data_IF_784953109787
#
_entry.id   IF_784953109787
#
_cell.length_a   1.000
_cell.length_b   1.000
_cell.length_c   1.000
_cell.angle_alpha   90.00
_cell.angle_beta   90.00
_cell.angle_gamma   90.00
#
_symmetry.space_group_name_H-M   'P 1'
#
loop_
_entity.id
_entity.type
_entity.pdbx_description
1 polymer ?
#
# COMPACT_ATOMS: atom_id res chain seq x y z
N UNK A 1 29.37 14.22 -39.44
CA UNK A 1 29.94 12.96 -39.01
C UNK A 1 29.50 12.64 -37.55
N UNK A 2 30.34 13.66 -37.04
CA UNK A 2 30.81 13.59 -35.24
C UNK A 2 29.63 13.77 -34.57
N UNK A 3 28.60 14.49 -35.25
CA UNK A 3 27.16 15.15 -34.08
C UNK A 3 25.93 13.49 -34.41
N UNK A 4 26.45 13.61 -35.55
CA UNK A 4 25.11 11.96 -36.23
C UNK A 4 25.59 10.56 -35.69
N UNK A 5 26.60 10.49 -35.40
CA UNK A 5 27.28 8.98 -34.10
C UNK A 5 26.53 9.41 -32.78
N UNK A 6 26.51 11.08 -31.94
CA UNK A 6 25.78 10.97 -30.92
C UNK A 6 24.52 10.82 -30.94
N UNK A 7 23.81 11.30 -31.71
CA UNK A 7 22.41 11.04 -31.77
C UNK A 7 21.53 9.30 -32.19
N UNK A 8 22.56 8.27 -32.73
CA UNK A 8 22.89 7.06 -32.53
C UNK A 8 22.69 6.18 -31.26
N UNK A 9 23.65 6.53 -30.70
CA UNK A 9 23.82 6.44 -29.64
C UNK A 9 22.71 6.25 -28.30
N UNK A 10 22.24 7.27 -28.75
CA UNK A 10 20.77 7.62 -27.73
C UNK A 10 19.77 6.63 -28.05
N UNK A 11 20.18 6.34 -29.53
CA UNK A 11 18.66 5.67 -29.83
C UNK A 11 19.08 3.83 -30.02
N UNK A 12 20.22 3.64 -29.31
CA UNK A 12 20.80 2.75 -29.42
C UNK A 12 20.56 1.82 -27.92
N UNK A 13 20.23 2.77 -27.01
CA UNK A 13 20.51 2.28 -25.22
C UNK A 13 19.00 2.01 -24.95
N UNK A 14 18.65 0.79 -24.36
CA UNK A 14 17.83 0.03 -24.21
C UNK A 14 17.72 1.23 -22.57
N UNK A 15 16.90 2.76 -22.13
CA UNK A 15 16.82 3.21 -21.09
C UNK A 15 16.02 2.15 -20.34
N UNK A 16 16.38 0.64 -20.04
CA UNK A 16 15.49 0.04 -18.72
C UNK A 16 15.95 0.92 -17.53
N UNK A 17 15.64 2.10 -17.13
CA UNK A 17 15.38 1.96 -15.83
C UNK A 17 14.27 1.24 -15.57
N UNK A 18 14.35 -0.24 -14.92
CA UNK A 18 13.90 -0.71 -14.89
C UNK A 18 13.19 -0.48 -13.34
N UNK A 19 12.78 0.35 -13.30
CA UNK A 19 12.42 0.69 -11.66
C UNK A 19 11.54 -0.38 -10.69
N UNK A 20 10.34 -0.99 -11.50
CA UNK A 20 9.78 -1.63 -11.14
C UNK A 20 10.29 -3.39 -11.66
N UNK A 21 10.00 -4.45 -10.53
CA UNK A 21 9.23 -5.70 -10.93
C UNK A 21 8.40 -6.76 -10.41
N UNK A 22 8.28 -6.88 -11.66
CA UNK A 22 6.74 -8.14 -12.05
C UNK A 22 7.15 -9.47 -11.89
N UNK A 23 7.88 -10.00 -11.01
CA UNK A 23 8.32 -10.93 -11.00
C UNK A 23 8.22 -11.25 -9.69
N UNK A 24 8.14 -12.49 -9.36
CA UNK A 24 8.20 -12.83 -7.63
C UNK A 24 9.68 -12.32 -7.41
N UNK A 25 9.42 -12.03 -5.61
CA UNK A 25 10.87 -11.57 -5.20
C UNK A 25 11.48 -11.57 -3.61
N UNK A 26 12.04 -11.75 -2.92
CA UNK A 26 12.40 -11.96 -1.44
C UNK A 26 12.70 -10.25 -1.53
N UNK A 27 12.32 -9.12 -0.60
CA UNK A 27 12.79 -8.18 -0.34
C UNK A 27 12.64 -7.91 1.36
N UNK A 28 13.42 -7.91 1.71
CA UNK A 28 14.10 -7.36 3.13
C UNK A 28 13.79 -8.59 4.17
N UNK A 29 13.40 -9.59 3.53
CA UNK A 29 13.34 -11.10 4.26
C UNK A 29 11.74 -11.48 3.86
N UNK A 30 11.26 -10.47 3.36
CA UNK A 30 9.28 -10.60 2.98
C UNK A 30 9.16 -10.98 1.67
N UNK A 31 8.41 -12.20 1.44
CA UNK A 31 7.72 -12.35 0.33
C UNK A 31 7.52 -11.75 -0.44
N UNK A 32 7.79 -10.92 -1.75
CA UNK A 32 6.13 -10.26 -2.41
C UNK A 32 6.36 -11.79 -3.54
N UNK A 33 4.96 -11.98 -3.76
CA UNK A 33 5.10 -13.06 -4.84
C UNK A 33 3.14 -13.22 -4.90
N UNK A 34 2.75 -12.16 -4.22
CA UNK A 34 0.95 -12.23 -4.61
C UNK A 34 0.50 -13.78 -3.49
N UNK A 35 1.22 -14.36 -3.12
CA UNK A 35 0.55 -15.16 -1.43
C UNK A 35 1.03 -14.46 -0.65
N UNK A 36 0.09 -14.83 0.60
CA UNK A 36 -0.43 -14.58 1.75
C UNK A 36 0.52 -15.39 3.02
N UNK A 37 1.55 -16.27 2.69
CA UNK A 37 1.74 -17.38 3.19
C UNK A 37 3.07 -17.14 3.40
N UNK A 38 3.44 -16.87 5.23
CA UNK A 38 4.85 -17.29 5.52
C UNK A 38 5.80 -18.78 4.99
N UNK A 39 6.69 -18.57 5.30
CA UNK A 39 7.75 -20.03 4.84
C UNK A 39 7.17 -20.11 3.44
N UNK A 40 6.42 -20.07 2.81
CA UNK A 40 6.22 -20.22 1.27
C UNK A 40 6.93 -18.92 0.52
N UNK A 41 7.33 -19.17 -0.48
CA UNK A 41 7.83 -18.43 -1.47
C UNK A 41 7.68 -18.96 -3.47
N UNK A 42 6.66 -18.83 -3.61
CA UNK A 42 6.56 -19.18 -5.23
C UNK A 42 6.38 -20.49 -5.59
N UNK A 43 5.01 -21.04 -4.39
CA UNK A 43 4.44 -22.01 -3.97
C UNK A 43 5.35 -22.85 -3.24
N UNK A 44 6.70 -22.99 -3.09
CA UNK A 44 7.73 -23.97 -2.47
C UNK A 44 8.09 -23.30 -0.84
N UNK A 45 7.95 -24.11 -0.19
CA UNK A 45 8.86 -23.94 1.28
C UNK A 45 10.20 -23.44 0.88
N UNK A 46 9.98 -22.15 1.90
CA UNK A 46 11.28 -21.42 1.38
C UNK A 46 11.72 -19.92 2.92
N UNK A 47 12.59 -19.78 3.39
CA UNK A 47 13.02 -19.15 4.18
C UNK A 47 12.28 -17.48 4.06
N UNK A 48 11.01 -17.20 4.06
CA UNK A 48 10.27 -15.71 4.21
C UNK A 48 9.71 -15.68 4.91
N UNK A 49 9.44 -14.43 5.23
CA UNK A 49 7.77 -13.65 6.07
C UNK A 49 6.97 -13.27 5.33
N UNK A 50 5.76 -13.09 5.80
CA UNK A 50 4.98 -13.29 5.14
C UNK A 50 3.43 -12.41 5.63
N UNK A 51 2.52 -12.14 5.44
CA UNK A 51 1.03 -11.90 6.25
C UNK A 51 0.54 -12.41 7.02
N UNK A 52 0.63 -13.62 6.61
CA UNK A 52 -0.05 -14.66 7.71
C UNK A 52 0.77 -16.00 7.40
N UNK A 53 0.47 -17.01 8.78
CA UNK A 53 0.80 -18.32 8.82
C UNK A 53 -0.44 -19.57 8.30
N UNK A 54 -0.35 -20.43 7.83
CA UNK A 54 -1.77 -21.35 7.46
C UNK A 54 -1.41 -22.42 8.27
N UNK A 55 -2.12 -22.77 8.98
CA UNK A 55 -2.31 -23.96 10.14
C UNK A 55 -1.80 -25.25 9.15
N UNK A 56 -0.80 -25.81 9.23
CA UNK A 56 -0.03 -27.07 9.14
C UNK A 56 1.12 -27.08 8.59
N UNK A 57 1.63 -25.64 8.23
CA UNK A 57 2.87 -25.27 7.47
C UNK A 57 3.60 -26.01 8.02
N UNK A 58 4.60 -26.25 7.38
CA UNK A 58 5.84 -27.11 7.77
C UNK A 58 6.95 -26.09 8.03
N UNK A 59 7.77 -26.59 8.84
CA UNK A 59 8.74 -25.50 9.72
C UNK A 59 8.69 -25.04 11.26
N UNK A 60 9.69 -24.04 11.21
CA UNK A 60 9.62 -23.11 12.71
C UNK A 60 9.98 -21.53 11.99
N UNK A 61 10.22 -20.93 13.22
CA UNK A 61 9.96 -19.51 13.11
C UNK A 61 11.59 -19.33 12.44
N UNK A 62 12.57 -19.98 12.19
CA UNK A 62 13.96 -19.85 11.30
C UNK A 62 13.34 -20.25 10.13
N UNK A 63 11.92 -20.45 9.82
CA UNK A 63 11.97 -20.82 8.26
C UNK A 63 10.73 -19.42 7.84
N UNK A 64 10.93 -18.24 8.59
CA UNK A 64 9.70 -17.24 8.00
C UNK A 64 9.00 -17.21 8.90
N UNK A 65 8.39 -15.80 8.98
CA UNK A 65 7.11 -15.45 10.11
C UNK A 65 6.23 -14.80 9.81
N UNK A 66 4.44 -14.96 10.70
CA UNK A 66 4.17 -13.89 9.67
C UNK A 66 3.56 -12.81 10.62
N UNK A 67 3.56 -11.81 9.69
CA UNK A 67 3.73 -10.51 10.28
C UNK A 67 2.15 -10.04 11.12
N UNK A 68 0.85 -10.40 10.56
CA UNK A 68 -0.16 -10.02 10.96
C UNK A 68 -0.56 -10.94 12.20
N UNK A 69 -1.04 -10.44 13.66
CA UNK A 69 -1.74 -11.33 14.26
C UNK A 69 -3.34 -12.12 14.21
N UNK A 70 -3.49 -13.18 14.08
CA UNK A 70 -4.38 -13.87 13.88
C UNK A 70 -4.97 -14.27 14.99
N UNK A 71 -4.81 -13.93 15.81
CA UNK A 71 -5.81 -13.91 17.34
C UNK A 71 -7.00 -14.05 16.99
N UNK A 72 -8.08 -14.70 17.63
CA UNK A 72 -9.37 -14.97 17.56
C UNK A 72 -10.08 -15.22 15.67
N UNK A 73 -9.12 -15.61 14.98
CA UNK A 73 -9.06 -16.05 13.76
C UNK A 73 -10.24 -16.97 13.80
N UNK A 74 -10.33 -17.86 13.86
CA UNK A 74 -11.20 -18.83 14.56
C UNK A 74 -12.73 -18.83 15.19
N UNK A 75 -12.37 -17.54 16.29
CA UNK A 75 -14.18 -17.02 16.56
C UNK A 75 -14.60 -16.13 15.38
N UNK A 76 -14.22 -15.30 14.29
CA UNK A 76 -14.48 -14.64 13.72
C UNK A 76 -15.03 -15.40 12.63
N UNK A 77 -14.53 -16.33 12.14
CA UNK A 77 -15.12 -17.34 10.94
C UNK A 77 -16.17 -17.86 11.45
N UNK A 78 -16.60 -18.58 12.79
CA UNK A 78 -17.09 -18.93 12.59
C UNK A 78 -18.50 -17.81 13.43
N UNK A 79 -18.11 -16.98 13.50
CA UNK A 79 -19.03 -16.03 13.49
C UNK A 79 -19.46 -15.63 12.40
N UNK A 80 -18.79 -15.30 11.35
CA UNK A 80 -19.77 -15.55 9.49
C UNK A 80 -20.40 -16.60 9.18
N UNK A 81 -20.11 -17.78 9.60
CA UNK A 81 -20.86 -19.14 9.72
C UNK A 81 -22.17 -19.23 10.23
N UNK A 82 -22.20 -18.51 10.95
CA UNK A 82 -24.13 -18.64 12.33
C UNK A 82 -24.36 -17.30 11.62
N UNK A 83 -23.61 -16.29 10.67
CA UNK A 83 -24.09 -14.79 10.91
C UNK A 83 -25.82 -15.28 9.45
N UNK A 84 -26.83 -14.47 9.99
CA UNK A 84 -28.10 -14.87 9.18
C UNK A 84 -27.85 -13.38 8.52
N UNK A 85 -29.03 -12.97 7.59
CA UNK A 85 -29.69 -11.76 6.70
C UNK A 85 -30.04 -10.61 8.06
N UNK A 86 -29.66 -9.51 7.67
CA UNK A 86 -28.54 -8.67 6.87
C UNK A 86 -27.13 -9.27 7.17
N UNK A 87 -26.73 -10.49 7.59
CA UNK A 87 -25.29 -10.02 7.72
C UNK A 87 -24.78 -9.40 8.52
N UNK A 88 -24.73 -8.86 9.42
CA UNK A 88 -24.18 -7.94 10.39
C UNK A 88 -22.89 -7.76 10.80
N UNK A 89 -22.19 -9.37 10.85
CA UNK A 89 -20.83 -9.97 11.57
C UNK A 89 -20.33 -9.64 10.20
N UNK A 90 -20.53 -10.07 8.96
CA UNK A 90 -20.16 -9.88 7.53
C UNK A 90 -19.79 -8.66 7.31
N UNK A 91 -20.90 -7.72 7.32
CA UNK A 91 -20.63 -6.69 6.52
C UNK A 91 -19.80 -5.32 7.77
N UNK A 92 -18.93 -6.11 8.48
CA UNK A 92 -18.77 -4.76 9.88
C UNK A 92 -16.56 -5.27 9.37
N UNK A 93 -16.46 -4.12 9.46
CA UNK A 93 -15.23 -3.39 9.57
C UNK A 93 -14.27 -4.39 11.10
N UNK A 94 -13.02 -4.87 10.84
CA UNK A 94 -12.23 -4.90 11.66
C UNK A 94 -10.65 -4.70 11.83
N UNK A 95 -9.63 -5.01 12.21
CA UNK A 95 -8.46 -4.32 12.16
C UNK A 95 -7.96 -5.56 12.98
N UNK A 96 -6.58 -5.89 12.67
CA UNK A 96 -5.47 -6.30 13.25
C UNK A 96 -3.84 -5.68 13.46
N UNK A 97 -3.05 -5.66 14.29
CA UNK A 97 -1.56 -5.28 14.34
C UNK A 97 -0.67 -6.43 13.96
N UNK A 98 0.34 -5.75 14.10
CA UNK A 98 1.31 -6.90 14.04
C UNK A 98 1.57 -8.05 15.05
N UNK A 99 2.03 -9.22 14.83
CA UNK A 99 2.16 -10.46 15.15
C UNK A 99 3.08 -10.35 16.27
N UNK A 100 4.10 -9.11 16.64
CA UNK A 100 4.77 -9.24 17.47
C UNK A 100 4.57 -7.79 18.34
N UNK A 101 5.19 -7.16 19.17
CA UNK A 101 5.26 -5.73 19.85
C UNK A 101 5.89 -4.83 18.11
N UNK A 102 5.36 -3.83 18.34
CA UNK A 102 6.40 -2.53 17.86
C UNK A 102 7.88 -2.57 17.95
N UNK A 103 8.26 -2.60 16.91
CA UNK A 103 10.27 -2.41 16.84
C UNK A 103 10.66 -3.55 17.49
N UNK A 104 9.98 -4.64 17.21
CA UNK A 104 10.96 -6.17 17.36
C UNK A 104 11.54 -6.37 16.43
N UNK A 105 12.37 -6.93 16.80
CA UNK A 105 14.07 -7.62 16.06
C UNK A 105 13.54 -9.37 15.47
N UNK A 106 12.64 -9.23 14.64
CA UNK A 106 12.50 -10.39 13.63
C UNK A 106 13.54 -10.90 12.72
N UNK A 107 14.58 -12.07 13.22
CA UNK A 107 15.14 -12.84 11.99
C UNK A 107 16.19 -12.11 11.87
N UNK A 108 16.62 -11.03 12.63
CA UNK A 108 17.52 -10.14 12.54
C UNK A 108 17.10 -8.99 11.20
N UNK A 109 15.93 -8.69 11.35
CA UNK A 109 15.43 -7.45 11.09
C UNK A 109 14.37 -6.81 11.87
N UNK A 110 14.53 -5.51 11.83
CA UNK A 110 13.70 -4.70 12.50
C UNK A 110 12.40 -4.54 11.93
N UNK A 111 11.34 -5.30 12.69
CA UNK A 111 9.59 -4.71 11.89
C UNK A 111 8.90 -3.15 12.80
N UNK A 112 8.62 -2.19 12.12
CA UNK A 112 8.27 -1.18 12.67
C UNK A 112 6.93 -1.28 13.01
N UNK A 113 6.23 -1.59 11.83
CA UNK A 113 4.81 -2.11 12.38
C UNK A 113 4.00 -2.65 11.38
N UNK A 114 3.14 -3.26 11.36
CA UNK A 114 2.22 -3.70 10.45
C UNK A 114 0.57 -3.88 11.06
N UNK A 115 -0.27 -3.81 9.81
CA UNK A 115 -1.77 -3.43 9.82
C UNK A 115 -2.46 -4.49 8.87
N UNK A 116 -3.16 -4.75 9.62
CA UNK A 116 -4.85 -5.92 8.34
C UNK A 116 -5.69 -4.91 8.72
N UNK A 117 -6.73 -4.76 7.78
CA UNK A 117 -8.24 -3.82 7.77
C UNK A 117 -8.58 -4.79 7.20
N UNK A 118 -9.75 -4.83 7.51
CA UNK A 118 -11.09 -5.64 6.45
C UNK A 118 -12.28 -4.38 6.03
N UNK A 119 -12.45 -3.92 5.16
CA UNK A 119 -13.39 -2.77 5.10
C UNK A 119 -14.97 -2.97 5.34
N UNK A 120 -15.93 -2.20 5.13
CA UNK A 120 -16.98 -2.73 5.04
C UNK A 120 -17.97 -2.99 4.27
N UNK A 121 -18.57 -4.16 3.60
CA UNK A 121 -19.20 -4.72 2.68
C UNK A 121 -20.53 -4.56 2.95
N UNK A 122 -21.45 -4.58 1.87
CA UNK A 122 -22.93 -4.49 1.52
C UNK A 122 -23.23 -3.27 1.79
N UNK A 123 -23.93 -2.32 2.61
CA UNK A 123 -23.64 -1.04 2.96
C UNK A 123 -22.43 -0.75 3.54
N UNK A 124 -21.72 -0.41 2.38
CA UNK A 124 -20.47 -0.15 2.86
C UNK A 124 -20.33 1.63 3.29
N UNK A 125 -20.14 1.74 4.32
CA UNK A 125 -20.05 3.43 5.04
C UNK A 125 -18.84 4.60 4.66
N UNK A 126 -18.06 3.59 4.51
CA UNK A 126 -16.22 4.56 3.92
C UNK A 126 -16.46 5.02 2.19
N UNK A 127 -17.48 4.83 1.55
CA UNK A 127 -17.35 5.69 0.19
C UNK A 127 -17.20 6.90 -0.15
N UNK A 128 -16.63 7.35 -0.91
CA UNK A 128 -16.81 8.98 -1.38
C UNK A 128 -18.21 8.99 -2.12
N UNK A 129 -18.62 9.76 -1.95
CA UNK A 129 -20.04 10.40 -2.28
C UNK A 129 -20.77 10.94 -2.73
N UNK A 130 -19.55 12.29 -2.73
CA UNK A 130 -19.67 13.61 -3.62
C UNK A 130 -18.61 14.43 -3.79
N UNK A 131 -18.28 15.41 -4.52
CA UNK A 131 -17.79 16.69 -4.74
C UNK A 131 -16.58 16.58 -5.36
N UNK A 132 -15.68 16.59 -4.41
CA UNK A 132 -14.06 16.42 -4.74
C UNK A 132 -13.23 16.26 -3.76
N UNK A 133 -13.20 14.61 -4.24
CA UNK A 133 -12.65 13.88 -3.77
C UNK A 133 -10.97 13.42 -3.84
N UNK A 134 -10.57 13.85 -5.24
CA UNK A 134 -9.31 13.95 -5.94
C UNK A 134 -8.13 13.81 -4.69
N UNK A 135 -7.20 13.61 -4.81
CA UNK A 135 -5.92 13.52 -4.55
C UNK A 135 -5.63 14.26 -4.32
N UNK A 136 -5.77 15.59 -5.51
CA UNK A 136 -5.52 17.11 -5.05
C UNK A 136 -5.81 17.62 -3.92
N UNK A 137 -6.79 17.36 -3.74
CA UNK A 137 -7.41 18.36 -3.10
C UNK A 137 -7.59 18.14 -1.95
N UNK A 138 -8.07 19.06 -0.74
CA UNK A 138 -8.08 18.92 0.80
C UNK A 138 -9.04 17.95 1.15
N UNK A 139 -8.72 17.09 2.07
CA UNK A 139 -9.70 16.07 2.62
C UNK A 139 -10.54 16.73 3.66
N UNK A 140 -11.04 18.18 3.88
CA UNK A 140 -11.80 19.01 4.27
C UNK A 140 -12.88 19.11 2.95
N UNK A 141 -12.55 19.04 1.92
CA UNK A 141 -13.39 19.08 0.61
C UNK A 141 -14.52 17.81 0.60
N UNK A 142 -13.98 16.68 1.18
CA UNK A 142 -13.65 15.26 0.83
C UNK A 142 -15.63 14.73 1.46
N UNK A 143 -16.13 13.97 1.16
CA UNK A 143 -17.61 13.47 1.38
C UNK A 143 -17.56 12.34 1.32
N UNK A 144 -17.37 11.53 3.00
CA UNK A 144 -17.77 9.91 3.27
C UNK A 144 -19.25 9.36 3.31
N UNK A 145 -19.73 8.66 2.81
CA UNK A 145 -21.08 7.81 3.16
C UNK A 145 -21.62 6.72 2.37
N UNK A 146 -22.51 6.57 2.15
CA UNK A 146 -23.17 5.03 1.58
C UNK A 146 -23.67 4.94 0.65
N UNK A 147 -22.97 4.96 0.05
CA UNK A 147 -22.79 4.12 -1.85
C UNK A 147 -23.05 2.70 -2.17
N UNK A 148 -23.23 2.45 -3.65
CA UNK A 148 -22.83 1.43 -4.17
C UNK A 148 -21.33 1.68 -4.90
N UNK A 149 -20.55 0.82 -4.82
CA UNK A 149 -19.44 0.98 -5.79
C UNK A 149 -19.48 -0.15 -7.08
N UNK A 150 -18.85 0.29 -7.67
CA UNK A 150 -18.65 -0.60 -8.93
C UNK A 150 -17.25 -2.11 -8.16
N UNK A 151 -17.44 -2.95 -8.38
CA UNK A 151 -16.99 -4.38 -7.86
C UNK A 151 -14.98 -4.27 -8.06
N UNK A 152 -14.91 -3.46 -9.03
CA UNK A 152 -13.17 -3.70 -9.44
C UNK A 152 -12.81 -2.13 -8.71
N UNK A 153 -13.61 -1.64 -8.01
CA UNK A 153 -12.92 -0.34 -7.32
C UNK A 153 -13.60 -0.80 -5.70
N UNK A 154 -13.90 -1.68 -4.97
CA UNK A 154 -14.96 -2.08 -3.88
C UNK A 154 -13.89 -2.75 -3.18
N UNK A 155 -13.40 -2.49 -1.87
CA UNK A 155 -11.87 -2.67 -1.46
C UNK A 155 -12.13 -4.10 -0.36
N UNK A 156 -12.11 -4.77 -0.52
CA UNK A 156 -12.40 -5.90 0.76
C UNK A 156 -11.61 -6.25 2.19
N UNK A 157 -9.78 -6.42 1.75
CA UNK A 157 -9.38 -6.26 2.46
C UNK A 157 -7.79 -5.54 2.31
N UNK A 158 -7.29 -4.69 3.42
CA UNK A 158 -6.08 -4.23 3.32
C UNK A 158 -5.08 -4.66 4.07
N UNK A 159 -3.67 -4.32 3.78
CA UNK A 159 -2.10 -4.74 4.32
C UNK A 159 -1.22 -4.15 4.12
N UNK A 160 -0.50 -3.41 5.18
CA UNK A 160 0.88 -2.68 5.09
C UNK A 160 1.66 -2.97 6.22
N UNK A 161 2.85 -3.10 6.08
CA UNK A 161 3.82 -3.43 6.50
C UNK A 161 5.22 -2.29 6.47
N UNK A 162 5.73 -2.13 7.69
CA UNK A 162 6.91 -1.37 7.48
C UNK A 162 8.16 -2.17 8.04
N UNK A 163 9.28 -2.25 7.40
CA UNK A 163 10.27 -3.25 8.10
C UNK A 163 11.82 -2.72 7.74
N UNK A 164 12.58 -2.90 8.24
CA UNK A 164 14.01 -2.54 7.73
C UNK A 164 14.78 -3.89 7.36
N UNK A 165 15.67 -3.81 6.19
CA UNK A 165 16.59 -5.41 5.71
C UNK A 165 17.38 -5.67 6.89
N UNK A 166 17.71 -5.18 7.92
CA UNK A 166 18.56 -5.40 9.06
C UNK A 166 18.27 -5.40 10.28
N UNK A 167 19.07 -5.43 11.17
CA UNK A 167 18.48 -4.65 12.75
C UNK A 167 18.63 -3.19 13.14
N UNK A 168 19.74 -2.10 11.87
CA UNK A 168 20.91 -1.13 12.06
C UNK A 168 19.94 -0.01 11.22
N UNK A 169 20.05 1.06 11.72
CA UNK A 169 19.74 2.69 11.28
C UNK A 169 19.77 2.12 9.58
N UNK A 170 21.06 2.01 9.54
CA UNK A 170 21.63 1.61 8.19
C UNK A 170 21.02 0.81 7.28
N UNK A 171 20.62 0.50 7.50
CA UNK A 171 19.59 -1.08 6.85
C UNK A 171 18.67 -0.36 6.17
N UNK A 172 18.17 -0.89 4.88
CA UNK A 172 17.19 -0.41 4.05
C UNK A 172 15.79 -0.48 4.67
N UNK A 173 15.04 0.91 4.41
CA UNK A 173 13.67 0.53 5.14
C UNK A 173 13.17 0.19 3.66
N UNK A 174 12.27 -0.54 4.26
CA UNK A 174 11.19 -1.18 3.16
C UNK A 174 9.61 -0.61 3.46
N UNK A 175 8.57 -0.50 3.18
CA UNK A 175 7.44 -0.76 2.61
C UNK A 175 6.60 -1.63 2.32
N UNK A 176 5.66 -2.41 2.52
CA UNK A 176 5.10 -3.73 1.78
C UNK A 176 3.47 -3.15 2.35
N UNK A 177 2.99 -3.48 0.80
CA UNK A 177 1.36 -2.72 0.72
C UNK A 177 0.68 -3.85 0.29
N UNK A 178 -0.50 -4.71 0.34
CA UNK A 178 -1.29 -4.84 -0.25
C UNK A 178 -2.71 -5.16 -0.26
N UNK A 179 -3.50 -5.07 -1.12
CA UNK A 179 -5.31 -5.17 -1.21
C UNK A 179 -5.54 -6.14 -1.76
N UNK A 180 -7.22 -6.21 -1.58
CA UNK A 180 -8.20 -7.24 -2.29
C UNK A 180 -8.87 -6.28 -2.79
N UNK A 181 -9.29 -6.41 -3.67
CA UNK A 181 -10.55 -5.98 -4.48
C UNK A 181 -11.49 -7.14 -4.80
N UNK A 182 -13.01 -6.62 -4.88
CA UNK A 182 -14.01 -7.63 -4.91
C UNK A 182 -14.12 -8.29 -6.34
N UNK A 183 -13.77 -7.84 -7.62
CA UNK A 183 -13.44 -7.89 -8.62
C UNK A 183 -12.37 -7.76 -9.39
N UNK A 184 -11.95 -8.83 -10.31
CA UNK A 184 -10.90 -7.99 -11.32
C UNK A 184 -10.71 -8.11 -12.91
N UNK A 185 -12.20 -7.44 -13.09
CA UNK A 185 -12.73 -7.13 -14.21
C UNK A 185 -12.13 -5.90 -14.80
N UNK A 186 -11.31 -5.40 -15.59
CA UNK A 186 -10.67 -3.81 -15.87
C UNK A 186 -9.47 -3.37 -15.18
N UNK A 187 -9.11 -2.27 -15.65
CA UNK A 187 -7.99 -1.77 -15.03
C UNK A 187 -8.80 -0.94 -13.63
N UNK A 188 -7.66 -1.22 -12.70
CA UNK A 188 -8.31 -1.00 -11.09
C UNK A 188 -6.93 0.10 -10.70
N UNK A 189 -7.31 0.99 -9.96
CA UNK A 189 -6.61 1.72 -9.57
C UNK A 189 -6.56 2.13 -8.41
N UNK A 190 -5.42 2.46 -7.25
CA UNK A 190 -5.45 2.45 -6.08
C UNK A 190 -4.82 3.44 -5.25
N UNK A 191 -4.53 4.08 -4.19
CA UNK A 191 -3.79 4.90 -3.59
C UNK A 191 -3.19 4.56 -2.26
N UNK A 192 -2.54 4.49 -1.52
CA UNK A 192 -1.99 4.41 -0.70
C UNK A 192 -1.27 5.94 -0.17
N UNK A 193 -1.62 6.96 0.38
CA UNK A 193 -2.01 7.70 1.07
C UNK A 193 -1.69 7.80 2.88
N UNK A 194 -0.18 8.06 2.82
CA UNK A 194 0.22 8.39 4.53
C UNK A 194 0.51 9.77 4.63
N UNK A 195 -0.05 9.93 5.87
CA UNK A 195 -0.08 11.22 6.61
C UNK A 195 0.77 11.77 7.71
N UNK A 196 1.30 12.78 7.97
CA UNK A 196 2.16 13.34 9.46
C UNK A 196 0.81 13.19 10.30
N UNK A 197 -0.03 13.73 9.96
CA UNK A 197 -1.38 14.00 11.51
C UNK A 197 -2.00 12.79 11.46
N UNK A 198 -2.80 12.82 12.89
CA UNK A 198 -3.91 12.07 12.64
C UNK A 198 -5.18 12.38 12.01
N UNK A 199 -4.99 12.18 10.95
CA UNK A 199 -6.39 12.28 9.73
C UNK A 199 -7.50 10.94 10.20
N UNK A 200 -8.70 11.39 10.43
CA UNK A 200 -9.45 10.51 10.34
C UNK A 200 -10.84 11.00 9.86
N UNK A 201 -11.87 9.72 9.25
CA UNK A 201 -13.22 9.90 8.74
C UNK A 201 -14.01 9.45 9.94
N UNK A 202 -15.19 10.27 9.76
CA UNK A 202 -16.13 10.75 11.18
C UNK A 202 -17.11 10.15 10.08
N UNK A 203 -17.86 8.74 10.59
CA UNK A 203 -18.57 8.21 9.83
C UNK A 203 -19.87 8.71 9.74
N UNK A 204 -20.83 9.19 11.20
CA UNK A 204 -21.96 9.73 11.68
C UNK A 204 -22.06 11.14 10.48
N UNK A 205 -20.71 11.54 10.67
CA UNK A 205 -20.75 13.73 10.03
C UNK A 205 -20.62 13.31 8.68
N UNK A 206 -19.86 12.23 7.99
CA UNK A 206 -19.80 12.37 6.24
C UNK A 206 -18.42 12.55 6.31
N UNK A 207 -17.46 12.93 7.28
CA UNK A 207 -16.57 14.40 6.98
C UNK A 207 -15.08 13.43 7.07
N UNK A 208 -13.99 14.65 7.03
CA UNK A 208 -12.72 14.62 6.90
C UNK A 208 -12.51 15.12 8.11
N UNK A 209 -11.31 15.09 9.37
CA UNK A 209 -10.45 15.45 10.43
C UNK A 209 -9.38 15.69 10.66
N UNK A 210 -8.38 16.25 11.41
CA UNK A 210 -7.41 16.04 11.57
C UNK A 210 -6.00 16.22 10.92
N UNK A 211 -6.58 16.70 8.91
CA UNK A 211 -5.76 16.83 8.25
C UNK A 211 -4.82 18.11 8.22
N UNK A 212 -3.83 17.95 7.57
CA UNK A 212 -2.90 18.83 7.67
C UNK A 212 -2.99 20.55 7.22
N UNK A 213 -2.22 21.65 7.72
CA UNK A 213 -2.79 22.76 7.47
C UNK A 213 -2.46 23.44 5.53
N UNK A 214 -1.52 22.61 5.01
CA UNK A 214 -1.14 22.68 4.00
C UNK A 214 -2.26 22.09 2.79
N UNK A 215 -3.14 22.71 2.72
CA UNK A 215 -4.27 22.70 1.98
C UNK A 215 -5.00 21.58 2.08
N UNK A 216 -5.22 20.77 3.48
CA UNK A 216 -5.15 19.69 3.88
C UNK A 216 -3.98 18.66 4.11
N UNK A 217 -3.14 18.72 4.34
CA UNK A 217 -1.62 18.01 4.51
C UNK A 217 -0.56 18.77 4.97
N UNK A 218 0.42 18.00 5.02
CA UNK A 218 1.73 18.11 5.63
C UNK A 218 2.75 18.48 4.54
N UNK A 219 3.15 19.23 4.13
CA UNK A 219 3.86 19.49 3.16
C UNK A 219 5.46 18.99 3.66
N UNK A 220 6.55 18.73 2.48
CA UNK A 220 7.69 18.49 2.83
C UNK A 220 8.41 19.71 2.67
N UNK A 221 9.28 19.69 3.30
CA UNK A 221 10.02 21.49 3.50
C UNK A 221 11.77 20.98 3.24
N UNK A 222 12.21 22.26 2.60
CA UNK A 222 13.57 22.00 2.23
C UNK A 222 14.34 23.15 2.60
N UNK A 223 15.50 22.73 3.05
CA UNK A 223 16.66 24.27 3.14
C UNK A 223 16.92 24.82 1.70
N UNK A 224 17.49 25.63 1.74
CA UNK A 224 18.64 26.33 0.60
C UNK A 224 19.25 25.49 0.05
N UNK A 225 19.88 23.91 0.41
CA UNK A 225 20.81 23.07 -0.58
C UNK A 225 20.20 22.39 -0.53
N UNK A 226 18.84 22.07 -0.57
CA UNK A 226 17.79 21.06 -1.38
C UNK A 226 17.68 19.93 -0.26
N UNK A 227 18.49 19.87 1.00
CA UNK A 227 18.38 18.81 2.38
C UNK A 227 16.88 18.95 2.68
N UNK A 228 16.26 17.63 2.94
CA UNK A 228 15.21 17.81 3.34
C UNK A 228 15.02 18.34 4.87
N UNK A 229 14.35 19.67 5.26
CA UNK A 229 13.87 19.80 6.78
C UNK A 229 13.03 19.28 7.18
N UNK A 230 11.86 19.22 6.60
CA UNK A 230 10.79 18.30 7.72
C UNK A 230 10.06 17.45 6.03
N UNK A 231 9.96 15.94 7.16
CA UNK A 231 9.13 15.10 6.29
C UNK A 231 7.63 15.41 6.06
N UNK A 232 7.02 15.20 4.57
CA UNK A 232 5.31 15.65 4.89
C UNK A 232 4.43 14.14 4.48
N UNK A 233 3.41 14.47 3.85
CA UNK A 233 2.79 13.67 3.25
C UNK A 233 2.95 12.77 2.12
N UNK A 234 3.24 11.41 2.13
CA UNK A 234 3.21 10.63 0.76
C UNK A 234 2.35 9.57 0.41
N UNK A 235 2.00 9.87 -1.10
CA UNK A 235 1.04 8.69 -1.57
C UNK A 235 2.10 8.16 -2.61
N UNK A 236 1.81 6.63 -2.30
CA UNK A 236 2.10 5.86 -3.31
C UNK A 236 0.48 4.78 -4.36
N UNK A 237 0.73 5.47 -5.64
CA UNK A 237 -0.29 5.32 -6.52
C UNK A 237 0.41 3.72 -7.17
N UNK A 238 -0.80 3.12 -7.33
CA UNK A 238 -0.74 1.79 -7.97
C UNK A 238 -1.44 1.68 -9.47
N UNK A 239 -1.24 1.02 -10.59
CA UNK A 239 -2.19 1.25 -11.17
C UNK A 239 -1.76 -0.56 -11.64
N UNK A 240 -3.06 -1.08 -12.30
CA UNK A 240 -3.24 -2.74 -12.78
C UNK A 240 -3.95 -2.57 -14.07
N UNK A 241 -3.39 -2.87 -15.03
CA UNK A 241 -3.51 -2.94 -16.25
C UNK A 241 -3.84 -4.25 -16.91
N UNK A 242 -5.01 -5.09 -17.12
CA UNK A 242 -5.04 -6.63 -17.77
C UNK A 242 -4.67 -7.89 -16.72
N UNK A 243 -4.85 -7.35 -15.57
CA UNK A 243 -4.46 -8.57 -14.34
C UNK A 243 -3.68 -7.90 -13.70
N UNK A 244 -2.58 -7.59 -14.16
CA UNK A 244 -1.20 -7.18 -13.83
C UNK A 244 -1.03 -5.51 -13.21
N UNK A 245 0.04 -5.77 -12.22
CA UNK A 245 0.31 -4.19 -11.80
C UNK A 245 1.64 -3.33 -12.70
N UNK A 246 1.27 -2.33 -13.42
CA UNK A 246 2.10 -2.10 -14.59
C UNK A 246 2.58 -0.71 -13.74
N UNK A 247 2.51 0.14 -13.28
CA UNK A 247 3.01 1.47 -12.60
C UNK A 247 2.70 1.19 -10.91
N UNK A 248 3.95 1.24 -10.24
CA UNK A 248 3.82 2.09 -8.77
C UNK A 248 4.59 3.73 -8.70
N UNK A 249 3.89 4.29 -8.57
CA UNK A 249 4.57 5.91 -8.56
C UNK A 249 4.26 6.88 -7.22
N UNK A 250 5.67 6.88 -6.25
CA UNK A 250 5.78 7.73 -5.34
C UNK A 250 5.46 9.04 -5.48
N UNK A 251 4.52 9.94 -5.03
CA UNK A 251 4.21 11.43 -4.59
C UNK A 251 4.36 11.61 -3.24
N UNK A 252 5.33 13.08 -3.40
CA UNK A 252 5.49 14.04 -2.20
C UNK A 252 4.29 15.39 -2.28
N UNK A 253 3.64 14.93 -1.35
CA UNK A 253 2.80 16.39 -1.10
C UNK A 253 3.89 17.89 -0.55
N UNK A 254 4.21 19.15 -1.49
CA UNK A 254 4.82 19.60 -1.91
C UNK A 254 4.44 21.25 -1.72
N UNK A 255 4.97 22.18 -1.44
CA UNK A 255 4.76 23.63 -2.00
C UNK A 255 5.27 23.82 -3.45
N UNK A 256 4.32 24.26 -4.43
CA UNK A 256 4.71 24.45 -5.79
C UNK A 256 5.83 24.96 -6.03
N UNK A 257 6.28 26.09 -5.22
CA UNK A 257 7.54 27.05 -5.76
C UNK A 257 8.82 26.54 -4.95
N UNK A 258 8.16 24.87 -3.85
CA UNK A 258 9.51 23.95 -3.75
C UNK A 258 9.87 23.25 -4.94
N UNK A 259 8.74 22.37 -5.68
CA UNK A 259 8.87 21.88 -6.48
C UNK A 259 9.44 22.41 -7.71
N UNK A 260 9.05 23.99 -8.35
CA UNK A 260 9.51 25.11 -9.04
C UNK A 260 11.36 25.11 -9.27
N UNK A 261 11.63 25.25 -7.35
CA UNK A 261 12.91 25.92 -7.59
C UNK A 261 14.13 25.15 -6.42
N UNK A 262 13.43 24.29 -5.49
CA UNK A 262 14.32 23.88 -5.08
C UNK A 262 14.71 22.47 -5.76
N UNK A 263 16.01 21.94 -6.02
CA UNK A 263 16.92 20.68 -6.14
C UNK A 263 17.25 19.90 -5.32
N UNK A 264 16.08 18.92 -4.68
CA UNK A 264 16.55 17.51 -3.52
C UNK A 264 17.79 16.82 -3.60
N UNK A 265 18.31 16.86 -2.70
CA UNK A 265 19.79 16.17 -1.98
C UNK A 265 19.36 14.87 -2.66
N UNK A 266 18.58 14.02 -1.91
CA UNK A 266 18.10 12.67 -1.63
C UNK A 266 16.91 12.16 -2.93
N UNK A 267 16.60 12.77 -3.74
CA UNK A 267 15.69 11.92 -4.69
C UNK A 267 15.34 13.22 -6.39
N UNK A 268 15.00 12.58 -7.23
CA UNK A 268 15.32 13.76 -8.22
C UNK A 268 13.38 14.03 -8.22
N UNK A 269 13.05 14.85 -8.79
CA UNK A 269 11.54 15.53 -9.35
C UNK A 269 11.79 14.78 -10.35
N UNK A 270 10.11 14.03 -10.87
CA UNK A 270 9.98 13.36 -11.95
C UNK A 270 8.81 13.80 -13.19
N UNK A 271 8.99 15.48 -12.50
CA UNK A 271 8.31 16.34 -13.16
C UNK A 271 6.97 16.11 -13.61
N UNK A 272 5.94 15.48 -12.96
CA UNK A 272 4.34 15.80 -12.65
C UNK A 272 4.29 16.43 -11.08
N UNK A 273 2.80 17.78 -11.51
CA UNK A 273 2.58 18.16 -9.74
C UNK A 273 1.36 17.87 -10.07
N UNK A 274 -0.08 16.97 -9.15
CA UNK A 274 -1.06 17.73 -8.77
C UNK A 274 -1.65 18.01 -8.08
N UNK A 275 -1.79 18.72 -7.75
CA UNK A 275 -3.02 19.81 -7.02
C UNK A 275 -4.08 20.11 -7.10
N UNK A 276 -5.10 20.87 -6.54
CA UNK A 276 -6.15 21.53 -6.54
C UNK A 276 -6.45 22.29 -7.66
N UNK A 277 -6.18 21.82 -8.86
CA UNK A 277 -6.56 22.49 -10.39
C UNK A 277 -5.25 23.19 -10.64
N UNK A 278 -5.55 24.18 -11.76
CA UNK A 278 -4.06 24.64 -12.13
C UNK A 278 -3.77 25.42 -11.48
N UNK A 279 -4.14 26.46 -10.30
CA UNK A 279 -4.00 27.37 -9.37
C UNK A 279 -3.50 26.81 -7.91
N UNK A 280 -3.51 25.99 -7.91
CA UNK A 280 -2.70 25.05 -6.95
C UNK A 280 -1.55 25.75 -6.03
N UNK A 281 -1.23 25.57 -4.98
CA UNK A 281 -0.40 26.60 -4.22
C UNK A 281 0.60 25.06 -4.03
N UNK A 282 -0.25 24.57 -3.45
CA UNK A 282 0.31 23.15 -2.80
C UNK A 282 -0.20 21.68 -3.80
N UNK A 283 0.51 20.61 -3.65
CA UNK A 283 0.07 19.50 -4.68
C UNK A 283 1.05 18.19 -4.20
N UNK A 284 0.92 17.18 -5.12
CA UNK A 284 1.37 15.99 -4.82
C UNK A 284 2.68 15.91 -5.82
N UNK A 285 3.90 16.05 -5.89
CA UNK A 285 5.01 16.02 -6.88
C UNK A 285 5.39 14.80 -6.81
N UNK A 286 5.83 14.33 -8.50
CA UNK A 286 6.05 12.77 -8.72
C UNK A 286 7.64 13.16 -8.12
N UNK A 287 8.51 11.53 -7.85
CA UNK A 287 9.76 11.58 -7.24
C UNK A 287 10.04 10.39 -7.77
N UNK A 288 11.84 10.09 -8.13
CA UNK A 288 12.49 8.78 -8.56
C UNK A 288 13.47 8.73 -7.55
N UNK A 289 14.19 7.58 -7.57
CA UNK A 289 15.63 7.65 -6.42
C UNK A 289 17.21 8.07 -7.81
N UNK A 290 17.74 8.64 -7.27
CA UNK A 290 18.99 9.39 -7.95
C UNK A 290 19.70 7.87 -8.24
N UNK A 291 19.50 6.33 -7.56
CA UNK A 291 20.55 5.22 -7.32
C UNK A 291 19.87 4.62 -8.44
N UNK A 292 20.44 4.22 -9.45
CA UNK A 292 19.77 2.88 -10.02
C UNK A 292 19.44 1.82 -9.29
N UNK A 293 18.69 0.97 -10.71
CA UNK A 293 18.23 -0.09 -10.07
C UNK A 293 16.48 -0.29 -9.43
N UNK A 294 15.95 -1.80 -9.02
CA UNK A 294 14.85 -1.87 -8.67
C UNK A 294 14.66 -1.32 -7.23
N UNK A 295 13.39 -0.57 -6.85
CA UNK A 295 12.78 0.16 -5.86
C UNK A 295 11.49 -0.16 -5.01
N UNK A 296 10.29 -0.53 -6.90
CA UNK A 296 8.92 -1.03 -6.43
C UNK A 296 8.91 -2.30 -6.99
N UNK A 297 7.80 -2.91 -6.61
CA UNK A 297 7.63 -4.87 -7.12
C UNK A 297 6.40 -4.79 -6.45
N UNK A 298 5.51 -5.78 -7.81
CA UNK A 298 4.43 -5.43 -7.28
C UNK A 298 3.75 -6.80 -8.91
N UNK A 299 2.86 -7.62 -7.48
CA UNK A 299 2.05 -8.50 -8.24
C UNK A 299 0.71 -8.99 -8.15
N UNK A 300 -0.04 -9.63 -8.52
CA UNK A 300 -1.43 -10.29 -8.62
C UNK A 300 -1.08 -11.56 -7.64
N UNK A 301 -2.12 -11.66 -7.18
CA UNK A 301 -2.06 -13.46 -6.79
C UNK A 301 -2.67 -14.54 -7.43
N UNK A 302 -2.29 -15.86 -8.10
CA UNK A 302 -2.44 -16.95 -8.61
C UNK A 302 -4.02 -17.33 -8.22
N UNK A 303 -4.64 -17.76 -8.95
CA UNK A 303 -5.63 -18.28 -8.97
C UNK A 303 -6.04 -19.56 -7.99
N UNK A 304 -6.76 -19.39 -6.70
CA UNK A 304 -6.63 -20.19 -5.47
C UNK A 304 -5.67 -19.95 -4.68
N UNK A 305 -5.55 -18.48 -4.75
CA UNK A 305 -4.30 -18.41 -3.56
C UNK A 305 -5.22 -18.42 -2.08
N UNK A 306 -4.46 -18.95 -1.01
CA UNK A 306 -5.13 -18.65 0.39
C UNK A 306 -5.39 -17.15 0.46
N UNK A 307 -6.37 -17.04 1.30
CA UNK A 307 -7.59 -15.42 1.26
C UNK A 307 -6.68 -14.86 3.15
N UNK A 308 -6.01 -15.88 3.59
CA UNK A 308 -5.75 -16.00 4.94
C UNK A 308 -6.92 -16.39 5.55
N UNK A 309 -6.58 -16.01 7.11
CA UNK A 309 -7.26 -17.03 8.59
C UNK A 309 -8.20 -16.19 8.54
N UNK A 310 -8.66 -14.70 8.60
CA UNK A 310 -10.17 -13.72 8.25
C UNK A 310 -11.19 -14.56 7.69
N UNK A 311 -10.65 -15.27 6.58
CA UNK A 311 -11.78 -15.42 5.02
C UNK A 311 -11.76 -14.42 4.28
N UNK A 312 -12.46 -15.06 2.67
CA UNK A 312 -12.83 -13.90 2.69
C UNK A 312 -14.44 -13.48 2.23
N UNK A 313 -14.51 -12.36 2.79
CA UNK A 313 -15.90 -11.67 2.67
C UNK A 313 -16.20 -11.22 0.86
N UNK A 314 -16.72 -11.47 0.32
CA UNK A 314 -17.31 -10.76 -1.16
C UNK A 314 -18.19 -9.40 -0.53
N UNK A 315 -18.64 -8.47 -1.87
CA UNK A 315 -19.05 -7.24 -1.69
C UNK A 315 -20.53 -7.87 -1.66
N UNK A 316 -21.08 -9.02 -2.07
CA UNK A 316 -22.37 -9.58 -2.27
C UNK A 316 -22.42 -10.12 -0.70
N UNK A 317 -21.73 -9.87 0.51
CA UNK A 317 -21.57 -10.50 1.72
C UNK A 317 -21.81 -12.54 1.46
N UNK A 318 -21.47 -12.91 0.16
CA UNK A 318 -20.76 -14.11 0.38
C UNK A 318 -19.44 -14.78 0.60
N UNK A 319 -19.26 -15.72 0.96
CA UNK A 319 -18.04 -16.36 2.10
C UNK A 319 -17.37 -17.24 0.61
N UNK A 320 -15.86 -16.63 0.48
CA UNK A 320 -15.19 -17.13 -0.87
C UNK A 320 -14.12 -18.32 -0.19
N UNK A 321 -14.92 -19.84 -0.08
CA UNK A 321 -14.28 -20.80 0.09
C UNK A 321 -13.86 -21.81 -0.63
N UNK A 322 -12.96 -23.03 -0.98
CA UNK A 322 -12.89 -23.78 -1.48
C UNK A 322 -13.31 -25.25 -0.70
N UNK A 323 -14.40 -26.23 -1.95
CA UNK A 323 -14.72 -27.91 -1.49
C UNK A 323 -14.87 -28.03 -0.02
N UNK A 324 -15.62 -29.71 -0.31
CA UNK A 324 -16.94 -29.43 0.83
C UNK A 324 -16.85 -29.09 2.09
N UNK A 325 -17.67 -28.36 3.01
CA UNK A 325 -17.09 -27.96 4.51
C UNK A 325 -17.99 -26.71 4.39
N UNK A 326 -18.21 -26.04 6.24
CA UNK A 326 -17.81 -24.59 6.18
C UNK A 326 -16.76 -24.25 5.82
N UNK A 327 -16.99 -22.39 6.00
CA UNK A 327 -15.68 -22.02 6.07
C UNK A 327 -14.78 -22.00 7.35
N UNK A 328 -13.38 -22.03 7.02
CA UNK A 328 -12.57 -22.65 7.61
C UNK A 328 -11.23 -21.79 8.03
N UNK A 329 -10.46 -21.77 8.85
CA UNK A 329 -9.06 -20.51 8.80
C UNK A 329 -8.68 -21.09 7.35
N UNK A 330 -8.37 -22.04 6.89
CA UNK A 330 -7.76 -22.71 5.43
C UNK A 330 -8.03 -22.92 4.66
N UNK A 331 -9.38 -22.84 4.14
CA UNK A 331 -10.06 -23.03 2.78
C UNK A 331 -10.24 -21.68 2.09
N UNK A 332 -10.54 -20.57 2.27
CA UNK A 332 -10.27 -19.08 2.08
C UNK A 332 -9.55 -18.75 0.66
N UNK A 333 -10.36 -18.57 -0.35
CA UNK A 333 -9.49 -18.64 -1.63
C UNK A 333 -9.54 -17.24 -2.35
N UNK A 334 -8.60 -16.38 -2.67
CA UNK A 334 -8.70 -15.25 -3.75
C UNK A 334 -8.71 -16.07 -5.65
N UNK A 335 -9.57 -15.13 -6.27
CA UNK A 335 -9.14 -16.01 -7.72
C UNK A 335 -7.94 -14.74 -8.24
N UNK A 336 -7.80 -15.24 -9.66
CA UNK A 336 -6.61 -14.51 -10.12
C UNK A 336 -6.50 -13.33 -10.22
N UNK A 337 -5.42 -12.45 -9.87
CA UNK A 337 -5.52 -11.28 -9.35
C UNK A 337 -6.59 -10.35 -8.61
N UNK A 338 -6.86 -10.84 -7.46
CA UNK A 338 -7.85 -10.43 -6.98
C UNK A 338 -7.58 -9.57 -5.39
N UNK A 339 -5.92 -10.51 -4.89
CA UNK A 339 -5.23 -9.41 -4.05
C UNK A 339 -4.07 -9.07 -4.69
N UNK A 340 -3.66 -7.92 -4.29
CA UNK A 340 -2.41 -7.20 -5.02
C UNK A 340 -1.31 -6.99 -4.11
N UNK A 341 -0.22 -7.22 -4.08
CA UNK A 341 0.67 -7.42 -3.29
C UNK A 341 1.99 -6.26 -4.37
N UNK A 342 2.28 -5.00 -3.03
CA UNK A 342 3.99 -4.43 -3.79
C UNK A 342 4.86 -4.18 -2.36
N UNK A 343 6.00 -3.74 -3.09
CA UNK A 343 6.90 -3.27 -2.31
C UNK A 343 7.98 -1.87 -2.13
N UNK A 344 7.99 -1.28 -1.58
CA UNK A 344 8.51 -0.10 -1.68
C UNK A 344 9.84 -0.02 -0.71
N UNK A 345 11.05 0.36 -1.40
CA UNK A 345 12.72 0.46 -1.17
C UNK A 345 12.19 1.92 -0.59
N UNK A 346 12.07 2.55 0.53
CA UNK A 346 12.11 3.93 0.98
C UNK A 346 13.14 4.89 0.89
N UNK A 347 14.16 3.86 1.76
CA UNK A 347 15.66 4.50 1.66
C UNK A 347 16.01 4.88 0.15
N UNK A 348 15.68 3.78 -0.66
CA UNK A 348 16.19 4.23 -2.17
C UNK A 348 15.74 5.41 -2.63
N UNK A 349 14.22 5.84 -2.32
CA UNK A 349 13.23 6.91 -2.59
C UNK A 349 14.03 8.09 -1.64
N UNK A 350 15.21 7.84 -1.27
CA UNK A 350 15.48 9.24 -0.07
C UNK A 350 13.75 9.47 0.98
N UNK A 351 13.17 8.94 0.97
CA UNK A 351 11.94 8.68 2.24
C UNK A 351 12.15 8.43 3.38
N UNK A 352 13.50 7.54 3.71
CA UNK A 352 13.74 6.58 4.99
C UNK A 352 14.50 8.28 6.22
N UNK A 353 13.15 8.14 7.26
CA UNK A 353 13.48 9.35 8.07
C UNK A 353 14.98 9.14 8.64
N UNK A 354 15.16 8.15 9.00
CA UNK A 354 16.62 7.61 9.74
C UNK A 354 18.21 8.33 8.75
N UNK A 355 18.15 7.60 7.85
CA UNK A 355 18.77 8.62 6.75
C UNK A 355 18.72 10.36 6.21
N UNK A 356 17.77 10.57 6.59
CA UNK A 356 17.06 12.47 6.11
C UNK A 356 17.81 12.82 7.48
N UNK A 357 17.39 12.61 8.48
CA UNK A 357 17.11 13.62 9.54
C UNK A 357 17.84 13.02 10.64
N UNK A 358 18.84 11.99 10.39
CA UNK A 358 19.63 11.77 12.00
C UNK A 358 18.78 11.20 12.66
N UNK A 359 17.42 10.67 12.30
CA UNK A 359 16.20 10.58 13.67
C UNK A 359 16.37 8.52 13.93
N UNK A 360 15.24 8.74 15.36
CA UNK A 360 15.12 7.31 15.70
C UNK A 360 15.28 6.05 14.72
N UNK A 361 15.76 5.67 14.73
CA UNK A 361 15.78 3.92 13.81
C UNK A 361 14.65 3.51 14.15
N UNK A 362 13.15 3.52 15.26
CA UNK A 362 11.52 3.04 15.24
C UNK A 362 11.21 4.27 15.02
N UNK A 363 11.59 5.57 14.21
CA UNK A 363 10.55 6.68 13.65
C UNK A 363 10.33 6.01 12.29
N UNK A 364 8.46 6.00 12.27
CA UNK A 364 7.90 5.79 11.13
C UNK A 364 7.49 7.49 10.74
N UNK A 365 7.48 7.70 9.57
CA UNK A 365 7.47 9.07 8.87
C UNK A 365 6.12 9.14 8.93
N UNK A 366 5.17 8.43 9.37
CA UNK A 366 3.63 8.78 9.38
C UNK A 366 2.83 7.86 10.10
N UNK A 367 1.75 8.66 10.81
CA UNK A 367 0.90 8.27 11.61
C UNK A 367 -0.09 7.49 11.36
N UNK A 368 -0.90 8.04 10.12
CA UNK A 368 -2.25 7.72 9.45
C UNK A 368 -1.88 6.72 8.42
N UNK A 369 -2.51 6.03 7.55
CA UNK A 369 -2.96 5.64 6.33
C UNK A 369 -4.11 5.25 5.93
N UNK A 370 -4.47 6.75 4.92
CA UNK A 370 -5.93 5.91 4.00
C UNK A 370 -5.60 4.91 2.75
N UNK A 371 -6.02 4.21 2.22
CA UNK A 371 -6.08 3.73 1.26
C UNK A 371 -7.81 3.78 0.73
N UNK A 372 -7.87 3.49 -0.81
CA UNK A 372 -8.46 4.51 -1.68
C UNK A 372 -8.25 3.66 -3.14
N UNK A 373 -9.42 3.59 -3.97
CA UNK A 373 -9.28 3.39 -5.55
C UNK A 373 -9.64 5.05 -6.07
N UNK A 374 -9.37 4.91 -7.19
CA UNK A 374 -9.27 5.98 -8.62
C UNK A 374 -10.40 5.35 -9.00
N UNK A 375 -11.41 6.17 -10.15
CA UNK A 375 -12.11 5.45 -11.23
C UNK A 375 -11.54 5.72 -12.42
N UNK A 376 -9.49 6.07 -12.32
CA UNK A 376 -9.56 5.99 -13.81
C UNK A 376 -7.84 6.02 -13.38
N UNK A 377 -6.80 5.61 -14.20
CA UNK A 377 -5.53 6.04 -14.33
C UNK A 377 -4.86 7.68 -13.98
N UNK A 378 -5.46 8.30 -14.22
CA UNK A 378 -5.13 9.48 -13.95
C UNK A 378 -4.86 10.07 -12.39
N UNK A 379 -4.25 10.82 -12.07
CA UNK A 379 -3.85 11.20 -10.63
C UNK A 379 -5.13 12.02 -9.94
N UNK A 380 -5.79 12.81 -10.90
CA UNK A 380 -6.60 13.68 -10.75
C UNK A 380 -8.34 13.18 -11.00
N UNK A 381 -8.44 11.57 -10.64
CA UNK A 381 -9.49 11.11 -10.64
C UNK A 381 -10.30 10.89 -10.16
N UNK A 382 -11.49 11.26 -9.69
CA UNK A 382 -12.17 10.96 -8.70
C UNK A 382 -12.11 9.55 -7.65
N UNK A 383 -12.11 9.49 -6.63
CA UNK A 383 -11.76 8.32 -6.14
C UNK A 383 -12.98 7.17 -5.61
#
# INVERSE_FOLDING_TARGET
MKLFLRFIVILLTPLFSAGQITTPVIKAGFGVDGDVRARFFNGALQTSDDWFLLAGTPGTSANGEFVIDTTGAATIIAGYLTDISPWPKRMASFFRTMSKPQFSVVNNRLWLDAIFVRDYHGNDTTVFTSGSDKNGMSPFLWTGGIQGIPDKNDILDIFAHVRRAGPNSTDSLWMFGGLSLDNTTGNRYFDFEMYQTDIYYDRPSGKWFGYGPDAGHTSWKFDGAGNIASPGDIIFSGEFQSGTLTNIEARIWVKKSDWQTVVPTAFNWSGLFDGNGAGATYGYASISPKTAGAFYTGLGSPNNTWAGPFGLVLQDNSLSFTNPGPASTTNSKYIADQFIEFSVNLTKLGLDPVSLLGGDICGTPFNRIVVKTRASAAFTAEL
#
